data_IF_804987594616
#
_entry.id   IF_804987594616
#
_cell.length_a   1.000
_cell.length_b   1.000
_cell.length_c   1.000
_cell.angle_alpha   90.00
_cell.angle_beta   90.00
_cell.angle_gamma   90.00
#
_symmetry.space_group_name_H-M   'P 1'
#
loop_
_entity.id
_entity.type
_entity.pdbx_description
1 polymer ?
#
# COMPACT_ATOMS: atom_id res chain seq x y z
N UNK A 1 26.52 11.31 14.13
CA UNK A 1 26.10 10.92 14.07
C UNK A 1 25.56 10.54 13.58
N UNK A 2 25.17 10.27 13.10
CA UNK A 2 24.06 9.73 12.01
C UNK A 2 23.87 9.26 12.01
N UNK A 3 23.85 9.44 11.60
CA UNK A 3 23.28 8.83 11.28
C UNK A 3 22.95 8.36 10.88
N UNK A 4 22.94 7.56 10.79
CA UNK A 4 22.71 6.75 9.91
C UNK A 4 22.42 6.87 9.74
N UNK A 5 22.66 7.04 9.12
CA UNK A 5 21.84 6.31 8.11
C UNK A 5 21.25 4.82 7.84
N UNK A 6 20.65 5.15 8.16
CA UNK A 6 19.93 3.80 8.06
C UNK A 6 20.12 4.36 6.70
N UNK A 7 20.28 3.13 5.94
CA UNK A 7 20.26 2.83 4.28
C UNK A 7 18.96 3.37 3.56
N UNK A 8 17.83 2.97 3.83
CA UNK A 8 16.10 3.60 3.67
C UNK A 8 16.43 5.36 3.92
N UNK A 9 17.68 5.87 4.29
CA UNK A 9 17.27 6.70 5.23
C UNK A 9 16.32 8.14 3.98
N UNK A 10 15.09 8.78 4.79
CA UNK A 10 15.03 9.71 4.08
C UNK A 10 15.78 10.89 4.48
N UNK A 11 15.88 11.90 3.93
CA UNK A 11 16.86 12.66 3.79
C UNK A 11 16.00 13.61 4.98
N UNK A 12 16.65 14.12 5.87
CA UNK A 12 15.80 15.23 6.67
C UNK A 12 14.57 16.19 6.51
N UNK A 13 13.82 16.38 6.65
CA UNK A 13 12.84 17.26 5.68
C UNK A 13 12.41 16.89 5.00
N UNK A 14 12.28 15.67 4.57
CA UNK A 14 11.59 15.06 3.13
C UNK A 14 10.41 14.09 3.80
N UNK A 15 10.16 13.76 2.96
CA UNK A 15 8.54 13.18 3.34
C UNK A 15 8.74 11.70 2.51
N UNK A 16 8.68 10.70 2.58
CA UNK A 16 8.43 9.47 1.72
C UNK A 16 7.65 9.71 0.73
N UNK A 17 8.29 9.67 -0.67
CA UNK A 17 7.68 9.76 -2.48
C UNK A 17 6.75 8.77 -2.08
N UNK A 18 5.32 8.60 -2.87
CA UNK A 18 4.87 8.23 -3.08
C UNK A 18 5.07 6.40 -3.39
N UNK A 19 5.82 6.12 -4.20
CA UNK A 19 6.58 4.71 -4.95
C UNK A 19 7.39 4.22 -3.32
N UNK A 20 7.90 4.93 -2.57
CA UNK A 20 8.36 4.37 -1.00
C UNK A 20 7.39 4.34 -0.47
N UNK A 21 6.41 4.99 -0.14
CA UNK A 21 5.03 4.03 0.84
C UNK A 21 4.46 3.26 0.11
N UNK A 22 3.95 3.01 -1.16
CA UNK A 22 3.79 1.99 -1.62
C UNK A 22 4.57 0.74 -1.36
N UNK A 23 5.45 0.67 -1.50
CA UNK A 23 6.85 -0.56 -1.18
C UNK A 23 6.52 -0.93 0.03
N UNK A 24 6.46 0.56 0.95
CA UNK A 24 6.93 -0.03 2.36
C UNK A 24 5.67 -0.29 2.77
N UNK A 25 4.42 -0.43 2.36
CA UNK A 25 2.69 -0.86 2.87
C UNK A 25 2.64 -2.37 2.60
N UNK A 26 3.73 -2.53 1.17
CA UNK A 26 2.88 -3.76 0.62
C UNK A 26 4.22 -4.81 1.24
N UNK A 27 5.29 -4.06 1.88
CA UNK A 27 6.10 -5.05 2.49
C UNK A 27 5.52 -5.51 3.89
N UNK A 28 5.20 -4.59 4.18
CA UNK A 28 4.46 -4.86 6.06
C UNK A 28 3.25 -5.71 5.90
N UNK A 29 2.29 -5.40 5.12
CA UNK A 29 1.38 -6.34 4.41
C UNK A 29 1.58 -7.63 4.33
N UNK A 30 2.52 -8.12 3.71
CA UNK A 30 2.98 -9.25 3.07
C UNK A 30 3.43 -9.93 4.47
N UNK A 31 4.56 -9.60 5.01
CA UNK A 31 4.92 -9.91 6.09
C UNK A 31 3.44 -10.31 7.58
N UNK A 32 2.73 -9.71 7.00
CA UNK A 32 1.59 -9.75 8.00
C UNK A 32 1.73 -8.60 9.51
N UNK A 33 2.24 -7.77 9.22
CA UNK A 33 2.83 -6.57 10.15
C UNK A 33 1.72 -5.35 10.10
N UNK A 34 0.81 -6.43 10.27
CA UNK A 34 -0.43 -4.53 10.08
C UNK A 34 -0.45 -3.57 10.96
N UNK A 35 -0.13 -3.14 12.18
CA UNK A 35 0.49 -2.37 13.17
C UNK A 35 1.47 -1.41 11.95
N UNK A 36 2.63 -1.89 11.22
CA UNK A 36 3.28 -0.78 10.92
C UNK A 36 2.76 -0.45 9.10
N UNK A 37 2.05 -1.58 8.61
CA UNK A 37 1.42 -1.29 7.87
C UNK A 37 0.36 0.17 7.93
N UNK A 38 -0.60 -0.41 8.85
CA UNK A 38 -1.49 0.74 9.74
C UNK A 38 -0.79 2.21 9.93
N UNK A 39 0.56 2.34 10.45
CA UNK A 39 1.30 3.34 10.63
C UNK A 39 1.72 4.66 8.78
N UNK A 40 1.82 3.66 8.20
CA UNK A 40 1.96 4.54 6.78
C UNK A 40 0.62 4.94 6.59
N UNK A 41 -0.49 5.47 6.93
CA UNK A 41 -2.31 5.84 6.62
C UNK A 41 -1.87 7.12 7.52
N UNK A 42 -2.39 8.31 6.93
CA UNK A 42 -2.62 9.22 7.76
C UNK A 42 -3.53 9.60 8.24
N UNK A 43 -3.98 9.92 9.39
CA UNK A 43 -5.06 10.37 10.45
C UNK A 43 -6.59 10.90 9.17
N UNK A 44 -7.28 9.86 9.33
CA UNK A 44 -8.97 9.58 8.98
C UNK A 44 -8.56 9.50 6.93
N UNK A 45 -7.52 8.72 6.88
CA UNK A 45 -7.64 8.21 5.66
C UNK A 45 -8.51 7.54 5.25
N UNK A 46 -8.83 7.22 3.49
CA UNK A 46 -10.16 7.37 3.16
C UNK A 46 -9.68 5.89 2.09
N UNK A 47 -10.20 4.85 2.61
CA UNK A 47 -10.22 3.50 1.65
C UNK A 47 -11.23 3.22 0.94
N UNK A 48 -11.45 2.71 -0.35
CA UNK A 48 -12.55 2.66 -1.46
C UNK A 48 -12.14 1.16 -1.90
N UNK A 49 -12.80 0.11 -2.02
CA UNK A 49 -13.28 -1.24 -2.28
C UNK A 49 -14.67 -1.39 -3.14
N UNK A 50 -14.43 -2.46 -3.49
CA UNK A 50 -16.05 -2.65 -3.97
C UNK A 50 -16.80 -2.96 -2.74
N UNK A 51 -18.14 -2.43 -2.82
CA UNK A 51 -18.78 -2.14 -1.72
C UNK A 51 -18.50 -1.28 -0.36
N UNK A 52 -17.43 -0.87 -0.25
CA UNK A 52 -16.66 -0.48 1.19
C UNK A 52 -16.07 1.15 0.65
N UNK A 53 -16.66 2.02 1.30
CA UNK A 53 -16.20 3.04 1.00
C UNK A 53 -16.27 3.71 2.78
N UNK A 54 -14.79 3.87 3.33
CA UNK A 54 -14.85 4.36 4.74
C UNK A 54 -13.08 5.15 5.01
N UNK A 55 -13.74 5.69 6.14
CA UNK A 55 -12.55 6.48 6.64
C UNK A 55 -11.90 6.05 7.73
N UNK A 56 -10.83 5.71 7.97
CA UNK A 56 -9.65 5.45 9.03
C UNK A 56 -9.45 6.10 10.14
N UNK A 57 -10.40 6.75 11.03
CA UNK A 57 -10.70 7.16 11.88
C UNK A 57 -9.67 7.32 12.61
N UNK A 58 -8.99 5.99 13.10
CA UNK A 58 -8.09 5.46 14.30
C UNK A 58 -7.16 4.73 13.84
N UNK A 59 -6.57 4.85 14.47
CA UNK A 59 -4.89 3.65 14.04
C UNK A 59 -5.45 2.18 14.06
N UNK A 60 -6.55 2.01 15.40
CA UNK A 60 -7.33 0.88 15.45
C UNK A 60 -7.83 0.11 14.24
N UNK A 61 -8.63 1.20 13.72
CA UNK A 61 -9.17 0.80 12.40
C UNK A 61 -8.39 0.81 11.31
N UNK A 62 -7.31 1.52 11.24
CA UNK A 62 -6.10 1.44 9.84
C UNK A 62 -6.07 -0.29 10.13
N UNK A 63 -5.20 -0.65 11.48
CA UNK A 63 -4.44 -1.53 11.64
C UNK A 63 -5.96 -3.03 11.21
N UNK A 64 -7.40 -2.39 11.46
CA UNK A 64 -8.07 -3.54 11.11
C UNK A 64 -8.34 -3.65 9.89
N UNK A 65 -8.40 -2.55 8.89
CA UNK A 65 -8.48 -2.90 7.46
C UNK A 65 -7.40 -3.44 6.89
N UNK A 66 -5.75 -3.25 7.17
CA UNK A 66 -5.03 -4.18 7.05
C UNK A 66 -5.21 -5.35 7.17
N UNK A 67 -5.29 -5.80 8.57
CA UNK A 67 -5.56 -7.32 8.48
C UNK A 67 -6.47 -7.82 7.87
N UNK A 68 -7.59 -7.14 7.76
CA UNK A 68 -8.99 -7.63 6.56
C UNK A 68 -8.22 -8.22 5.04
N UNK A 69 -7.81 -7.62 4.82
CA UNK A 69 -6.75 -7.70 3.21
C UNK A 69 -6.29 -9.31 3.55
N UNK A 70 -7.40 -10.23 2.15
CA UNK A 70 -6.77 -11.52 2.17
C UNK A 70 -5.65 -11.64 1.90
N UNK A 71 -5.34 -11.07 0.85
CA UNK A 71 -3.83 -11.53 -0.06
C UNK A 71 -2.77 -10.84 0.18
N UNK A 72 -1.61 -10.92 -0.01
CA UNK A 72 -0.68 -10.11 0.17
C UNK A 72 -0.38 -9.97 -1.06
N UNK A 73 0.44 -8.54 -1.81
CA UNK A 73 0.67 -8.74 -2.63
C UNK A 73 1.73 -8.40 -3.21
N UNK A 74 2.70 -8.49 -3.98
CA UNK A 74 3.74 -8.80 -5.11
C UNK A 74 4.29 -7.07 -6.14
N UNK A 75 4.13 -6.10 -5.51
CA UNK A 75 4.73 -5.12 -6.51
C UNK A 75 5.38 -5.33 -8.03
N UNK A 76 4.46 -5.39 -9.09
CA UNK A 76 5.12 -5.28 -10.32
C UNK A 76 4.94 -4.59 -11.05
N UNK A 77 4.27 -3.53 -10.69
CA UNK A 77 4.22 -1.62 -11.89
C UNK A 77 3.66 -0.78 -10.59
N UNK A 78 4.21 -0.16 -10.69
CA UNK A 78 4.45 1.45 -10.24
C UNK A 78 4.32 2.78 -10.76
N UNK A 79 3.16 3.34 -11.14
CA UNK A 79 2.95 4.24 -11.96
C UNK A 79 2.90 5.82 -10.91
N UNK A 80 3.46 6.24 -11.04
CA UNK A 80 3.49 7.65 -10.33
C UNK A 80 3.84 9.22 -11.12
N UNK A 81 2.29 10.08 -10.81
CA UNK A 81 2.17 11.24 -11.44
C UNK A 81 2.19 12.06 -9.93
N UNK A 82 2.67 13.21 -9.99
CA UNK A 82 2.50 14.09 -8.73
C UNK A 82 2.63 13.18 -7.16
N UNK A 83 1.81 13.15 -6.33
CA UNK A 83 1.39 12.30 -5.10
C UNK A 83 0.61 11.37 -5.13
N UNK A 84 0.14 11.13 -6.77
CA UNK A 84 -0.90 9.84 -6.90
C UNK A 84 0.32 8.45 -7.85
N UNK A 85 0.33 7.13 -6.90
CA UNK A 85 1.15 6.32 -7.23
C UNK A 85 -0.71 4.98 -7.81
N UNK A 86 -0.15 4.62 -8.99
CA UNK A 86 -0.77 3.38 -9.36
C UNK A 86 -0.41 1.98 -9.33
N UNK A 87 -0.18 1.41 -8.34
CA UNK A 87 0.41 -0.02 -8.23
C UNK A 87 -0.31 -1.00 -8.61
N UNK A 88 0.10 -1.67 -9.01
CA UNK A 88 -0.39 -3.08 -9.77
C UNK A 88 0.45 -4.15 -8.80
N UNK A 89 -0.07 -5.37 -8.31
CA UNK A 89 0.28 -6.58 -7.82
C UNK A 89 -0.01 -7.72 -8.32
N UNK A 90 0.77 -9.06 -8.06
CA UNK A 90 0.54 -10.09 -7.96
C UNK A 90 0.22 -10.91 -6.96
N UNK A 91 -1.17 -11.02 -6.48
CA UNK A 91 -1.80 -11.21 -5.46
C UNK A 91 -0.93 -12.71 -4.91
N UNK A 92 -0.86 -13.51 -3.49
CA UNK A 92 -0.45 -14.89 -2.86
C UNK A 92 -0.87 -14.83 -1.29
N UNK A 93 -0.45 -15.58 -1.01
CA UNK A 93 -1.10 -15.53 0.60
C UNK A 93 -0.01 -14.68 1.13
N UNK A 94 -0.57 -14.03 2.38
CA UNK A 94 -0.18 -13.73 3.74
C UNK A 94 -0.13 -15.03 4.79
N UNK A 95 0.77 -14.82 5.53
CA UNK A 95 1.12 -15.95 6.78
C UNK A 95 -0.17 -15.94 7.75
N UNK A 96 -0.82 -17.60 7.36
CA UNK A 96 -1.71 -17.72 8.17
C UNK A 96 -2.85 -17.01 7.23
N UNK A 97 -2.74 -16.66 6.37
CA UNK A 97 -3.92 -16.10 5.49
C UNK A 97 -4.01 -16.88 4.13
N UNK A 98 -5.03 -17.37 3.73
CA UNK A 98 -5.26 -18.09 2.84
C UNK A 98 -5.75 -16.95 1.66
N UNK A 99 -4.79 -16.60 0.49
CA UNK A 99 -5.51 -15.79 -0.81
C UNK A 99 -6.81 -16.53 -1.74
N UNK A 100 -7.21 -15.98 -1.87
CA UNK A 100 -9.08 -16.78 -2.73
C UNK A 100 -8.36 -16.58 -4.29
N UNK A 101 -7.58 -15.45 -4.53
CA UNK A 101 -7.01 -15.77 -5.95
C UNK A 101 -5.64 -15.54 -6.20
N UNK A 102 -4.94 -16.17 -5.57
CA UNK A 102 -3.11 -16.35 -5.78
C UNK A 102 -3.02 -16.29 -7.05
N UNK A 103 -1.98 -15.63 -7.41
CA UNK A 103 -1.36 -15.78 -8.91
C UNK A 103 -2.53 -14.06 -9.71
N UNK A 104 -3.52 -14.05 -9.30
CA UNK A 104 -4.05 -13.10 -10.38
C UNK A 104 -3.59 -11.72 -9.47
N UNK A 105 -4.24 -10.68 -10.44
CA UNK A 105 -3.91 -9.18 -10.49
C UNK A 105 -4.43 -8.40 -9.42
N UNK A 106 -4.25 -7.23 -9.04
CA UNK A 106 -5.20 -6.26 -8.44
C UNK A 106 -4.06 -5.32 -8.54
N UNK A 107 -5.10 -4.13 -8.41
CA UNK A 107 -4.38 -2.58 -8.58
C UNK A 107 -4.86 -2.01 -7.64
N UNK A 108 -4.39 -0.88 -7.04
CA UNK A 108 -4.77 0.21 -6.12
C UNK A 108 -4.19 1.62 -6.86
N UNK A 109 -4.89 3.12 -6.55
CA UNK A 109 -4.81 4.13 -5.86
C UNK A 109 -3.94 4.66 -4.91
N UNK A 110 -2.78 5.03 -4.94
CA UNK A 110 -2.55 5.72 -3.39
C UNK A 110 -2.55 7.04 -3.84
N UNK A 111 -2.81 7.78 -3.13
CA UNK A 111 -2.67 9.24 -2.94
C UNK A 111 -2.12 9.57 -1.35
N UNK A 112 -0.44 10.24 -1.65
CA UNK A 112 -0.05 10.31 -0.41
C UNK A 112 0.47 11.39 -0.72
N UNK A 113 0.38 12.17 0.63
CA UNK A 113 0.96 13.49 1.34
C UNK A 113 1.48 13.50 2.25
N UNK A 114 2.61 13.95 2.23
CA UNK A 114 3.55 14.32 3.66
C UNK A 114 4.19 13.07 4.07
N UNK A 115 4.93 11.88 3.10
CA UNK A 115 5.00 10.45 3.41
C UNK A 115 3.68 9.57 4.21
N UNK A 116 2.59 10.20 4.03
CA UNK A 116 1.33 9.23 4.67
C UNK A 116 0.32 9.09 3.30
N UNK A 117 -0.05 7.88 3.48
CA UNK A 117 -1.44 7.33 2.23
C UNK A 117 -2.85 8.20 2.98
N UNK A 118 -3.58 9.00 2.35
CA UNK A 118 -4.53 9.89 2.32
C UNK A 118 -5.91 8.88 1.73
N UNK A 119 -5.29 8.46 0.56
CA UNK A 119 -6.66 7.56 0.43
C UNK A 119 -5.65 6.33 -0.18
N UNK A 120 -6.56 5.09 -0.25
CA UNK A 120 -6.33 3.87 -0.87
C UNK A 120 -7.24 3.41 -2.08
N UNK A 121 -7.16 2.88 -2.76
CA UNK A 121 -8.52 2.81 -3.44
C UNK A 121 -8.31 1.42 -4.55
N UNK A 122 -9.18 0.74 -4.50
CA UNK A 122 -8.85 -0.23 -5.47
C UNK A 122 -9.48 -0.23 -7.16
N UNK A 123 -8.67 -0.32 -8.36
CA UNK A 123 -9.04 -0.16 -9.11
C UNK A 123 -9.03 -1.49 -10.20
N UNK A 124 -9.49 -1.11 -10.98
CA UNK A 124 -9.13 -2.12 -12.32
C UNK A 124 -7.33 -2.11 -12.83
N UNK A 125 -7.14 -3.17 -12.85
CA UNK A 125 -5.81 -3.44 -13.20
C UNK A 125 -5.79 -2.49 -14.78
N UNK A 126 -4.92 -1.53 -14.80
CA UNK A 126 -4.57 -1.10 -15.92
C UNK A 126 -4.16 -1.58 -16.93
N UNK A 127 -4.56 -1.51 -17.98
CA UNK A 127 -4.44 -2.36 -19.48
C UNK A 127 -2.84 -2.74 -19.79
N UNK A 128 -1.96 -1.49 -19.71
CA UNK A 128 -0.50 -1.48 -19.70
C UNK A 128 0.10 -2.10 -18.80
N UNK A 129 0.13 -2.98 -17.81
CA UNK A 129 0.15 -3.08 -16.29
C UNK A 129 0.56 -4.65 -16.30
N UNK A 130 0.08 -5.40 -17.86
CA UNK A 130 0.34 -7.05 -17.87
C UNK A 130 1.59 -7.09 -18.71
N UNK A 131 1.94 -8.19 -18.70
CA UNK A 131 2.86 -8.86 -20.27
C UNK A 131 2.50 -8.21 -21.21
N UNK A 132 3.23 -7.21 -22.06
CA UNK A 132 3.02 -6.98 -23.14
C UNK A 132 3.34 -8.01 -24.27
N UNK A 133 2.73 -8.45 -25.20
CA UNK A 133 2.63 -9.43 -26.11
C UNK A 133 3.91 -8.81 -27.31
#
# INVERSE_FOLDING_TARGET
>A
MAAVGSGAAIAAGQAASPAQVVRAWSHALNLNHNAAAAALFAPNARVVQPGVDAVLSSRALATAFNAALPCAGRVVAIKVTGNRAVATFVLGHRPQHRCDAPGGKAAALFVVRNGKIVLWQQIPVPADSGPTA
#
